data_IF_825000365872
#
_entry.id   IF_825000365872
#
_cell.length_a   1.000
_cell.length_b   1.000
_cell.length_c   1.000
_cell.angle_alpha   90.00
_cell.angle_beta   90.00
_cell.angle_gamma   90.00
#
_symmetry.space_group_name_H-M   'P 1'
#
loop_
_entity.id
_entity.type
_entity.pdbx_description
1 polymer ?
#
# COMPACT_ATOMS: atom_id res chain seq x y z
N UNK A 1 18.39 18.07 21.58
CA UNK A 1 17.04 16.21 21.14
C UNK A 1 18.15 14.81 21.46
N UNK A 2 18.53 14.21 22.55
CA UNK A 2 18.45 12.92 22.72
C UNK A 2 18.64 12.33 21.35
N UNK A 3 19.61 11.60 20.93
CA UNK A 3 19.72 10.57 20.11
C UNK A 3 18.10 9.79 20.24
N UNK A 4 18.01 9.54 21.15
CA UNK A 4 16.94 8.28 21.58
C UNK A 4 15.09 8.80 20.93
N UNK A 5 15.55 10.35 20.93
CA UNK A 5 14.09 11.27 20.30
C UNK A 5 13.84 10.92 18.97
N UNK A 6 14.96 11.36 17.88
CA UNK A 6 15.32 11.43 17.04
C UNK A 6 14.57 10.45 15.90
N UNK A 7 14.71 8.66 16.38
CA UNK A 7 14.38 7.38 15.62
C UNK A 7 12.79 7.39 15.93
N UNK A 8 12.53 8.06 16.77
CA UNK A 8 10.78 7.94 16.70
C UNK A 8 9.87 8.62 15.43
N UNK A 9 10.69 9.84 15.35
CA UNK A 9 10.33 10.47 13.63
C UNK A 9 10.01 9.35 12.82
N UNK A 10 10.87 8.28 12.67
CA UNK A 10 11.29 7.43 11.53
C UNK A 10 10.67 6.04 11.63
N UNK A 11 9.80 6.20 12.90
CA UNK A 11 9.03 5.18 13.13
C UNK A 11 7.43 5.41 13.10
N UNK A 12 6.89 6.98 12.98
CA UNK A 12 5.60 7.18 12.50
C UNK A 12 5.20 6.73 10.54
N UNK A 13 6.14 6.92 10.19
CA UNK A 13 5.55 6.72 8.50
C UNK A 13 6.82 6.23 7.31
N UNK A 14 6.73 5.56 6.56
CA UNK A 14 8.05 5.36 5.73
C UNK A 14 8.04 6.65 4.71
N UNK A 15 9.22 6.80 4.02
CA UNK A 15 9.59 7.95 2.69
C UNK A 15 9.51 9.02 3.54
N UNK A 16 10.04 9.25 4.21
CA UNK A 16 10.58 10.04 5.22
C UNK A 16 11.95 10.51 4.98
N UNK A 17 12.83 10.16 3.81
CA UNK A 17 14.44 10.11 3.34
C UNK A 17 14.69 11.78 4.24
N UNK A 18 14.29 12.72 3.69
CA UNK A 18 14.56 14.25 4.29
C UNK A 18 14.93 13.98 5.57
N UNK A 19 13.91 13.50 6.09
CA UNK A 19 13.79 13.62 7.99
C UNK A 19 15.44 12.92 8.24
N UNK A 20 15.13 11.51 7.54
CA UNK A 20 16.22 10.67 8.12
C UNK A 20 17.65 11.03 7.63
N UNK A 21 18.13 11.48 6.88
CA UNK A 21 19.13 13.02 6.50
C UNK A 21 19.75 13.75 7.53
N UNK A 22 18.66 14.17 8.13
CA UNK A 22 18.62 15.29 9.01
C UNK A 22 18.90 14.97 10.12
N UNK A 23 18.43 13.98 10.97
CA UNK A 23 18.60 13.22 11.71
C UNK A 23 20.48 12.15 11.89
N UNK A 24 20.70 11.93 10.82
CA UNK A 24 22.07 10.75 10.26
C UNK A 24 22.50 11.65 9.56
N UNK A 25 23.21 12.80 10.01
CA UNK A 25 23.98 13.72 8.79
C UNK A 25 25.47 12.85 8.84
N UNK A 26 25.86 12.13 8.82
CA UNK A 26 26.97 11.45 8.51
C UNK A 26 26.55 9.88 7.95
N UNK A 27 25.67 9.50 7.94
CA UNK A 27 25.14 8.64 7.05
C UNK A 27 25.44 8.84 5.47
N UNK A 28 26.29 7.08 4.85
CA UNK A 28 26.31 7.54 3.35
C UNK A 28 25.29 7.97 2.68
N UNK A 29 25.65 8.48 1.49
CA UNK A 29 24.50 9.23 0.53
C UNK A 29 24.88 8.40 -0.90
N UNK A 30 23.91 8.33 -1.73
CA UNK A 30 22.49 8.65 -1.59
C UNK A 30 21.89 7.76 -0.20
N UNK A 31 20.39 8.69 0.19
CA UNK A 31 19.70 7.31 1.26
C UNK A 31 19.38 6.20 0.56
N UNK A 32 19.30 4.82 0.48
CA UNK A 32 18.55 4.03 -0.12
C UNK A 32 17.31 3.76 1.10
N UNK A 33 16.20 4.06 0.48
CA UNK A 33 14.67 4.17 1.27
C UNK A 33 14.16 2.73 1.02
N UNK A 34 14.17 1.87 1.93
CA UNK A 34 13.29 0.62 2.40
C UNK A 34 12.21 0.82 2.91
N UNK A 35 11.83 1.31 3.35
CA UNK A 35 11.11 1.78 4.32
C UNK A 35 9.30 1.75 3.58
N UNK A 36 9.29 1.95 2.66
CA UNK A 36 7.61 1.71 1.46
C UNK A 36 7.82 0.59 0.85
N UNK A 37 6.41 -0.19 0.75
CA UNK A 37 6.25 -0.90 -0.14
C UNK A 37 6.03 -0.68 -1.48
N UNK A 38 7.10 0.30 -2.52
CA UNK A 38 6.73 0.42 -3.88
C UNK A 38 8.07 -0.46 -4.39
N UNK A 39 7.83 -0.84 -5.70
CA UNK A 39 8.90 -1.74 -6.61
C UNK A 39 9.69 -0.31 -7.15
N UNK A 40 11.34 -1.17 -6.64
CA UNK A 40 12.15 -0.53 -6.86
C UNK A 40 11.88 -0.67 -8.75
N UNK A 41 11.37 -1.29 -9.34
CA UNK A 41 11.51 -1.55 -10.85
C UNK A 41 10.45 -0.43 -11.54
N UNK A 42 10.68 0.80 -11.73
CA UNK A 42 9.45 1.64 -11.84
C UNK A 42 9.17 0.80 -14.05
N UNK A 43 8.21 1.09 -14.14
CA UNK A 43 7.39 1.06 -15.22
C UNK A 43 8.41 2.02 -16.57
N UNK A 44 8.61 1.82 -17.54
CA UNK A 44 9.56 2.20 -18.50
C UNK A 44 7.99 3.57 -19.09
N UNK A 45 8.48 4.99 -18.70
CA UNK A 45 7.52 6.07 -19.20
C UNK A 45 7.52 6.11 -21.01
N UNK A 46 6.11 5.85 -21.12
CA UNK A 46 6.17 6.28 -22.90
C UNK A 46 6.35 7.73 -23.08
N UNK A 47 6.60 8.05 -24.28
CA UNK A 47 6.54 9.41 -24.67
C UNK A 47 4.97 9.90 -24.92
N UNK A 48 5.27 11.36 -23.90
CA UNK A 48 4.32 11.95 -23.58
C UNK A 48 4.40 13.14 -24.70
N UNK A 49 3.33 13.55 -25.73
CA UNK A 49 3.16 14.90 -26.52
C UNK A 49 2.93 15.76 -25.76
N UNK A 50 4.11 17.15 -25.79
CA UNK A 50 3.83 18.25 -25.14
C UNK A 50 2.33 18.98 -25.61
N UNK A 51 1.62 18.52 -26.00
CA UNK A 51 0.12 19.21 -26.00
C UNK A 51 -0.88 19.03 -24.62
N UNK A 52 -0.09 17.01 -24.05
CA UNK A 52 -1.22 16.38 -23.09
C UNK A 52 -0.53 17.33 -21.93
N UNK A 53 0.66 18.49 -21.42
CA UNK A 53 1.56 18.52 -21.04
C UNK A 53 1.04 20.41 -20.76
N UNK A 54 0.02 20.78 -21.81
CA UNK A 54 -0.35 22.32 -21.94
C UNK A 54 -2.10 22.23 -21.66
N UNK A 55 -2.49 21.57 -21.87
CA UNK A 55 -3.77 21.36 -21.92
C UNK A 55 -4.58 20.80 -21.02
N UNK A 56 -5.63 20.90 -20.21
CA UNK A 56 -6.12 20.50 -19.24
C UNK A 56 -6.69 19.07 -19.71
N UNK A 57 -6.81 18.24 -18.52
CA UNK A 57 -7.21 16.93 -18.43
C UNK A 57 -8.62 16.68 -19.19
N UNK A 58 -8.99 16.18 -20.82
CA UNK A 58 -9.70 15.85 -21.33
C UNK A 58 -10.58 14.36 -20.58
N UNK A 59 -12.00 14.38 -20.74
CA UNK A 59 -12.75 13.50 -20.13
C UNK A 59 -12.35 12.16 -21.31
N UNK A 60 -11.91 12.05 -22.55
CA UNK A 60 -11.53 10.98 -23.57
C UNK A 60 -9.75 10.43 -22.40
N UNK A 61 -9.09 11.47 -21.92
CA UNK A 61 -7.68 11.02 -21.21
C UNK A 61 -8.60 10.00 -19.71
N UNK A 62 -9.43 10.56 -19.11
CA UNK A 62 -9.94 9.78 -17.95
C UNK A 62 -10.45 8.60 -18.34
N UNK A 63 -11.01 8.61 -19.52
CA UNK A 63 -12.23 7.27 -20.10
C UNK A 63 -11.32 6.55 -20.60
N UNK A 64 -10.55 6.93 -20.70
CA UNK A 64 -9.44 5.48 -21.96
C UNK A 64 -8.46 5.32 -20.25
N UNK A 65 -7.98 5.56 -19.17
CA UNK A 65 -7.23 5.44 -17.94
C UNK A 65 -8.56 4.40 -17.56
N UNK A 66 -9.92 4.44 -17.38
CA UNK A 66 -11.12 3.75 -16.39
C UNK A 66 -11.39 2.40 -17.40
N UNK A 67 -11.34 2.73 -18.91
CA UNK A 67 -11.17 1.50 -19.73
C UNK A 67 -10.06 0.27 -19.64
N UNK A 68 -8.78 1.27 -19.37
CA UNK A 68 -7.42 0.20 -18.89
C UNK A 68 -7.07 -0.12 -17.65
N UNK A 69 -7.76 0.37 -16.57
CA UNK A 69 -7.80 -0.01 -15.49
C UNK A 69 -8.76 -1.30 -15.38
N UNK A 70 -10.30 -1.27 -15.70
CA UNK A 70 -11.47 -2.09 -16.23
C UNK A 70 -10.57 -3.63 -16.50
N UNK A 71 -9.75 -3.17 -17.87
CA UNK A 71 -9.27 -4.31 -18.54
C UNK A 71 -8.25 -4.84 -17.55
N UNK A 72 -7.27 -4.11 -16.82
CA UNK A 72 -6.24 -4.89 -16.45
C UNK A 72 -6.51 -5.59 -14.85
N UNK A 73 -7.67 -4.60 -14.27
CA UNK A 73 -8.19 -5.26 -13.34
C UNK A 73 -9.29 -6.22 -12.94
N UNK A 74 -10.14 -6.25 -14.31
CA UNK A 74 -11.34 -6.35 -14.39
C UNK A 74 -12.16 -5.37 -13.65
N UNK A 75 -14.06 -5.84 -14.07
CA UNK A 75 -14.93 -4.81 -13.60
C UNK A 75 -16.06 -6.00 -13.42
N UNK A 76 -16.36 -5.91 -12.44
CA UNK A 76 -17.38 -6.64 -11.66
C UNK A 76 -18.47 -6.11 -12.56
N UNK A 77 -19.83 -7.14 -12.99
CA UNK A 77 -21.40 -6.15 -13.26
C UNK A 77 -21.91 -5.30 -12.36
N UNK A 78 -22.12 -3.99 -13.51
CA UNK A 78 -22.48 -3.29 -11.81
C UNK A 78 -21.05 -2.27 -11.53
N UNK A 79 -20.35 -2.78 -11.30
CA UNK A 79 -19.15 -1.37 -11.29
C UNK A 79 -18.95 -0.91 -12.30
N UNK A 80 -18.43 0.83 -11.37
CA UNK A 80 -17.26 1.64 -12.34
C UNK A 80 -16.31 1.86 -11.59
N UNK A 81 -14.78 1.53 -12.25
CA UNK A 81 -13.78 2.23 -11.66
C UNK A 81 -13.45 3.64 -11.95
N UNK A 82 -13.48 4.63 -11.24
CA UNK A 82 -13.52 5.61 -11.41
C UNK A 82 -11.81 6.41 -11.10
N UNK A 83 -11.72 6.62 -12.08
CA UNK A 83 -10.11 7.24 -12.00
C UNK A 83 -9.84 8.45 -10.38
N UNK A 84 -8.97 8.00 -10.02
CA UNK A 84 -8.22 9.15 -8.59
C UNK A 84 -7.03 9.61 -8.62
N UNK A 85 -6.66 10.67 -7.90
CA UNK A 85 -5.41 11.01 -7.78
C UNK A 85 -4.99 10.83 -6.42
N UNK A 86 -4.47 8.91 -6.75
CA UNK A 86 -4.06 8.01 -5.65
C UNK A 86 -5.19 8.04 -4.55
N UNK A 87 -4.81 6.45 -4.41
CA UNK A 87 -5.42 6.13 -3.28
C UNK A 87 -5.60 6.46 -1.62
N UNK A 88 -4.20 7.57 -1.76
CA UNK A 88 -4.47 8.01 -0.76
C UNK A 88 -5.32 9.58 -0.26
N UNK A 89 -5.93 10.08 -1.45
CA UNK A 89 -6.95 10.80 -1.90
C UNK A 89 -8.37 9.87 -1.60
N UNK A 90 -8.29 8.98 -2.27
CA UNK A 90 -9.71 8.15 -1.82
C UNK A 90 -10.08 7.54 -0.51
N UNK A 91 -8.96 7.30 0.33
CA UNK A 91 -8.74 7.24 1.47
C UNK A 91 -9.97 8.15 2.26
N UNK A 92 -9.28 9.15 2.38
CA UNK A 92 -9.59 10.53 2.78
C UNK A 92 -11.20 10.91 2.22
N UNK A 93 -10.98 10.66 1.20
CA UNK A 93 -12.49 11.05 0.25
C UNK A 93 -13.87 10.35 1.10
N UNK A 94 -13.15 8.72 1.46
CA UNK A 94 -14.26 7.36 2.09
C UNK A 94 -15.85 8.11 2.96
N UNK A 95 -15.07 9.24 4.09
CA UNK A 95 -15.83 9.43 5.20
C UNK A 95 -16.99 10.48 4.81
N UNK A 96 -16.60 11.08 3.34
CA UNK A 96 -18.15 12.22 2.50
C UNK A 96 -18.46 11.42 2.00
N UNK A 97 -18.53 9.82 1.49
CA UNK A 97 -19.13 9.30 0.92
C UNK A 97 -20.51 8.57 1.69
N UNK A 98 -20.42 8.12 2.56
CA UNK A 98 -21.31 7.70 3.93
C UNK A 98 -21.61 8.56 4.57
N UNK A 99 -23.21 7.94 5.17
CA UNK A 99 -23.68 8.72 5.81
C UNK A 99 -22.56 9.45 7.41
N UNK A 100 -22.87 10.09 7.69
CA UNK A 100 -22.35 11.54 8.69
C UNK A 100 -22.45 10.60 10.08
N UNK A 101 -21.05 10.09 10.63
CA UNK A 101 -21.09 9.65 12.61
C UNK A 101 -21.01 8.39 11.77
N UNK A 102 -20.54 8.16 10.95
CA UNK A 102 -20.97 6.52 10.92
C UNK A 102 -19.94 5.90 11.80
N UNK A 103 -20.47 4.40 12.47
CA UNK A 103 -19.73 3.40 13.24
C UNK A 103 -18.88 2.70 12.16
N UNK A 104 -17.24 2.69 12.66
CA UNK A 104 -16.54 2.02 11.79
C UNK A 104 -15.61 1.31 11.96
N UNK A 105 -15.68 -0.38 11.72
CA UNK A 105 -14.44 -1.08 12.18
C UNK A 105 -13.28 -1.48 11.48
N UNK A 106 -12.45 -1.16 12.20
CA UNK A 106 -11.01 -1.16 10.84
C UNK A 106 -10.19 -2.21 11.74
N UNK A 107 -9.84 -3.07 10.53
CA UNK A 107 -8.96 -4.24 10.46
C UNK A 107 -7.80 -3.70 11.10
N UNK A 108 -6.97 -4.13 11.87
CA UNK A 108 -5.89 -3.29 12.71
C UNK A 108 -5.17 -4.70 13.06
N UNK A 109 -3.52 -4.37 12.88
CA UNK A 109 -3.01 -3.24 12.71
C UNK A 109 -3.07 -3.16 11.24
N UNK A 110 -3.20 -1.54 10.66
CA UNK A 110 -3.38 -1.35 8.90
C UNK A 110 -2.40 -0.02 8.78
N UNK A 111 -2.42 0.31 7.82
CA UNK A 111 -2.65 1.91 7.55
C UNK A 111 -3.26 2.86 7.95
N UNK A 112 -2.20 3.86 8.25
CA UNK A 112 -2.82 4.73 9.82
C UNK A 112 -3.69 5.34 9.34
N UNK A 113 -3.69 6.37 7.31
CA UNK A 113 -4.54 7.04 6.61
C UNK A 113 -5.75 6.73 7.14
N UNK A 114 -6.41 5.76 7.09
CA UNK A 114 -7.25 5.02 7.30
C UNK A 114 -8.22 5.52 8.24
N UNK A 115 -7.68 5.65 9.96
CA UNK A 115 -8.34 5.80 10.84
C UNK A 115 -8.22 7.42 11.21
N UNK A 116 -7.32 7.96 10.58
CA UNK A 116 -6.87 9.16 10.17
C UNK A 116 -7.94 10.24 9.69
N UNK A 117 -8.63 9.34 8.34
CA UNK A 117 -9.49 10.04 7.67
C UNK A 117 -10.98 9.58 8.23
N UNK A 118 -11.16 8.78 9.24
CA UNK A 118 -12.74 8.63 9.94
C UNK A 118 -12.47 8.88 11.04
N UNK A 119 -11.88 9.12 11.58
CA UNK A 119 -11.14 10.24 13.01
C UNK A 119 -11.40 11.54 12.76
N UNK A 120 -10.89 12.27 11.05
CA UNK A 120 -11.18 13.19 11.08
C UNK A 120 -12.34 13.76 10.91
N UNK A 121 -13.62 12.78 10.27
CA UNK A 121 -14.62 13.37 10.01
C UNK A 121 -15.12 13.61 11.66
N UNK A 122 -15.24 12.80 12.29
CA UNK A 122 -15.89 12.35 13.48
C UNK A 122 -16.57 10.90 14.07
N UNK A 123 -16.28 10.38 12.98
CA UNK A 123 -16.92 9.10 12.88
C UNK A 123 -16.06 8.25 14.22
N UNK A 124 -16.68 7.23 14.49
CA UNK A 124 -16.87 5.90 16.02
C UNK A 124 -15.70 5.29 15.34
N UNK A 125 -14.42 5.29 15.71
CA UNK A 125 -13.43 4.45 14.80
C UNK A 125 -13.38 3.02 15.70
N UNK A 126 -13.71 1.77 15.53
CA UNK A 126 -13.40 0.86 16.53
C UNK A 126 -12.15 -0.52 15.74
N UNK A 127 -11.25 -0.83 16.41
CA UNK A 127 -10.02 -1.70 15.87
C UNK A 127 -10.76 -2.91 15.76
N UNK A 128 -10.93 -3.85 14.97
CA UNK A 128 -10.61 -4.51 14.97
C UNK A 128 -9.79 -6.26 14.45
N UNK A 129 -9.71 -6.97 15.22
CA UNK A 129 -8.48 -7.77 15.00
C UNK A 129 -9.28 -8.59 13.47
N UNK A 130 -10.28 -8.95 12.83
CA UNK A 130 -10.77 -9.60 12.04
C UNK A 130 -12.35 -9.25 11.72
N UNK A 131 -12.43 -9.94 10.38
CA UNK A 131 -14.02 -9.63 10.36
C UNK A 131 -15.00 -10.19 11.51
N UNK A 132 -16.16 -8.74 11.81
CA UNK A 132 -16.51 -9.09 12.71
C UNK A 132 -17.84 -10.12 11.92
N UNK A 133 -19.07 -10.71 13.26
CA UNK A 133 -19.94 -10.93 12.63
C UNK A 133 -20.95 -10.31 11.72
N UNK A 134 -21.88 -10.78 10.89
CA UNK A 134 -21.87 -10.00 9.61
C UNK A 134 -23.38 -9.40 10.09
N UNK A 135 -24.06 -10.34 11.19
CA UNK A 135 -24.85 -9.65 11.68
C UNK A 135 -25.04 -8.36 13.18
N UNK A 136 -23.30 -8.33 13.60
CA UNK A 136 -23.10 -7.09 14.47
C UNK A 136 -23.76 -5.65 14.01
N UNK A 137 -24.75 -5.00 14.37
CA UNK A 137 -25.18 -4.19 14.29
C UNK A 137 -24.56 -2.79 15.19
N UNK A 138 -23.98 -2.67 15.49
CA UNK A 138 -23.25 -1.70 16.34
C UNK A 138 -21.99 -0.81 15.03
N UNK A 139 -21.75 -1.19 13.74
CA UNK A 139 -21.23 -1.21 12.80
C UNK A 139 -21.71 -0.70 11.97
N UNK A 140 -21.64 0.20 11.06
CA UNK A 140 -22.02 0.73 9.47
C UNK A 140 -21.06 0.49 8.28
N UNK A 141 -19.68 0.93 8.61
CA UNK A 141 -18.37 0.47 8.29
C UNK A 141 -17.55 -0.26 8.37
N UNK A 142 -17.43 -1.42 7.80
CA UNK A 142 -15.91 -1.75 8.27
C UNK A 142 -14.84 -1.57 6.90
N UNK A 143 -13.75 -1.56 7.31
CA UNK A 143 -12.85 -1.14 6.69
C UNK A 143 -11.14 -1.83 6.90
N UNK A 144 -10.45 -2.85 5.31
CA UNK A 144 -9.50 -3.74 5.82
C UNK A 144 -8.69 -3.23 4.43
N UNK A 145 -7.49 -3.70 4.41
CA UNK A 145 -6.27 -3.51 3.21
C UNK A 145 -5.96 -5.16 3.01
N UNK A 146 -5.81 -5.80 1.87
CA UNK A 146 -6.13 -6.85 1.36
C UNK A 146 -5.28 -7.19 0.25
N UNK A 147 -3.88 -7.47 0.01
CA UNK A 147 -2.90 -7.51 0.86
C UNK A 147 -2.89 -6.86 2.24
N UNK A 148 -2.74 -6.58 3.41
CA UNK A 148 -2.60 -5.71 4.19
C UNK A 148 -1.17 -4.94 4.48
N UNK A 149 -1.23 -4.09 4.98
CA UNK A 149 -0.03 -3.40 5.57
C UNK A 149 -0.51 -3.18 7.03
N UNK A 150 0.70 -3.13 7.91
CA UNK A 150 2.28 -3.99 7.05
C UNK A 150 2.82 -5.74 7.48
N UNK A 151 1.79 -6.30 7.51
CA UNK A 151 2.15 -7.56 7.64
C UNK A 151 2.04 -8.76 6.27
N UNK A 152 1.51 -7.92 5.54
CA UNK A 152 1.01 -8.63 3.95
C UNK A 152 -0.28 -9.58 4.77
N UNK A 153 -1.15 -9.79 5.45
CA UNK A 153 -1.92 -10.81 6.02
C UNK A 153 -3.40 -10.28 4.70
N UNK A 154 -3.75 -11.44 4.21
CA UNK A 154 -4.64 -12.24 3.13
C UNK A 154 -5.96 -12.58 3.94
N UNK A 155 -7.29 -12.21 3.66
CA UNK A 155 -8.38 -12.69 4.17
C UNK A 155 -9.04 -12.90 2.55
N UNK A 156 -9.36 -14.49 2.84
CA UNK A 156 -9.76 -15.44 1.89
C UNK A 156 -10.81 -14.79 0.92
N UNK A 157 -10.34 -14.39 -0.63
CA UNK A 157 -11.43 -13.70 -1.78
C UNK A 157 -12.96 -14.71 -1.38
N UNK A 158 -13.45 -15.39 -1.21
CA UNK A 158 -14.42 -16.47 -0.68
C UNK A 158 -15.07 -15.90 0.83
N UNK A 159 -14.30 -15.15 1.92
CA UNK A 159 -14.78 -15.12 2.97
C UNK A 159 -15.46 -13.77 2.75
N UNK A 160 -14.68 -12.59 1.62
CA UNK A 160 -14.79 -10.81 1.76
C UNK A 160 -16.20 -11.28 1.10
N UNK A 161 -16.48 -12.05 0.27
CA UNK A 161 -17.42 -11.65 -1.03
C UNK A 161 -18.83 -12.51 0.11
N UNK A 162 -18.62 -13.38 1.33
CA UNK A 162 -19.77 -13.89 1.86
C UNK A 162 -19.90 -13.25 2.47
N UNK A 163 -19.13 -12.46 3.25
CA UNK A 163 -19.26 -11.01 4.34
C UNK A 163 -19.85 -10.15 4.19
N UNK A 164 -19.06 -9.22 2.32
CA UNK A 164 -20.07 -8.21 1.81
C UNK A 164 -21.72 -8.59 1.76
N UNK A 165 -21.75 -9.86 1.29
CA UNK A 165 -23.11 -9.92 0.85
C UNK A 165 -24.40 -10.05 1.99
N UNK A 166 -23.38 -10.90 3.29
CA UNK A 166 -24.49 -10.54 4.39
C UNK A 166 -25.10 -9.11 4.31
N UNK A 167 -23.34 -8.30 4.54
CA UNK A 167 -22.96 -7.11 5.26
C UNK A 167 -23.98 -5.44 4.27
N UNK A 168 -24.08 -6.02 3.09
CA UNK A 168 -24.41 -5.10 2.30
C UNK A 168 -25.97 -4.74 1.96
N UNK A 169 -26.02 -6.58 2.44
CA UNK A 169 -27.95 -6.97 2.41
C UNK A 169 -28.57 -5.63 2.98
N UNK A 170 -27.60 -5.70 4.71
CA UNK A 170 -27.94 -4.43 5.63
C UNK A 170 -27.73 -3.20 5.44
N UNK A 171 -27.30 -2.48 4.68
CA UNK A 171 -27.47 -1.57 3.51
C UNK A 171 -25.95 -0.95 4.48
N UNK A 172 -25.19 -1.94 4.62
CA UNK A 172 -24.20 -1.63 5.41
C UNK A 172 -22.62 -1.30 4.08
N UNK A 173 -20.81 -1.01 4.53
CA UNK A 173 -20.16 -0.12 3.41
C UNK A 173 -19.45 -1.12 4.01
N UNK A 174 -18.38 -2.30 3.14
CA UNK A 174 -17.04 -2.46 3.04
C UNK A 174 -16.07 -2.38 2.23
N UNK A 175 -15.31 -1.26 2.58
CA UNK A 175 -13.83 -1.02 2.13
C UNK A 175 -13.13 -1.92 2.14
N UNK A 176 -12.36 -1.84 1.09
CA UNK A 176 -10.97 -3.00 0.82
C UNK A 176 -10.13 -2.49 -0.13
N UNK A 177 -9.18 -1.81 1.02
CA UNK A 177 -8.20 -1.52 0.05
C UNK A 177 -6.85 -2.35 -0.33
N UNK A 178 -6.92 -2.66 -1.76
CA UNK A 178 -6.20 -3.43 -2.93
C UNK A 178 -5.01 -2.79 -2.93
N UNK A 179 -4.82 -1.76 -2.13
CA UNK A 179 -3.28 -0.81 -2.91
C UNK A 179 -1.89 -1.88 -2.83
N UNK A 180 -2.16 -3.20 -2.80
CA UNK A 180 -1.00 -4.48 -2.91
C UNK A 180 -1.41 -5.89 -3.62
N UNK A 181 -2.74 -5.65 -4.11
CA UNK A 181 -3.05 -7.02 -4.83
C UNK A 181 -2.50 -7.35 -6.28
N UNK A 182 -2.06 -5.76 -7.00
CA UNK A 182 -1.05 -6.39 -8.00
C UNK A 182 -0.09 -7.14 -8.54
N UNK A 183 0.57 -8.09 -7.02
CA UNK A 183 1.25 -8.47 -6.94
C UNK A 183 0.56 -10.06 -6.54
N UNK A 184 -0.48 -10.14 -6.36
CA UNK A 184 -1.34 -11.33 -5.76
C UNK A 184 -3.04 -10.98 -6.28
N UNK A 185 -3.17 -11.22 -7.83
CA UNK A 185 -4.08 -10.89 -8.61
C UNK A 185 -5.43 -12.06 -8.23
N UNK A 186 -5.41 -12.99 -7.66
CA UNK A 186 -6.31 -13.86 -6.85
C UNK A 186 -6.65 -13.87 -6.03
N UNK A 187 -6.26 -12.97 -4.97
CA UNK A 187 -6.88 -12.30 -4.16
C UNK A 187 -7.93 -11.10 -4.00
N UNK A 188 -7.73 -10.42 -5.62
CA UNK A 188 -8.87 -9.40 -6.18
C UNK A 188 -10.17 -9.50 -6.02
N UNK A 189 -11.11 -9.29 -5.57
CA UNK A 189 -12.60 -9.08 -5.26
C UNK A 189 -12.89 -8.41 -6.55
N UNK A 190 -11.95 -7.73 -7.37
CA UNK A 190 -12.09 -7.32 -8.91
C UNK A 190 -12.36 -8.07 -9.99
N UNK A 191 -11.59 -9.40 -9.85
CA UNK A 191 -11.71 -10.58 -10.71
C UNK A 191 -12.89 -11.21 -10.65
N UNK A 192 -13.77 -10.89 -9.86
CA UNK A 192 -15.20 -11.54 -9.92
C UNK A 192 -15.95 -11.37 -10.94
N UNK A 193 -17.17 -11.99 -11.01
CA UNK A 193 -18.09 -11.58 -12.40
C UNK A 193 -19.08 -10.35 -11.89
N UNK A 194 -19.28 -10.54 -10.92
CA UNK A 194 -20.10 -9.65 -9.60
C UNK A 194 -20.14 -9.69 -8.19
N UNK A 195 -20.57 -8.09 -7.70
CA UNK A 195 -19.94 -7.99 -6.43
C UNK A 195 -21.34 -7.36 -5.27
N UNK A 196 -21.31 -7.62 -4.46
CA UNK A 196 -22.74 -7.01 -3.62
C UNK A 196 -22.71 -5.54 -3.95
N UNK A 197 -23.96 -5.12 -3.30
CA UNK A 197 -23.83 -3.94 -3.07
C UNK A 197 -23.52 -3.18 -1.87
N UNK A 198 -23.34 -2.14 -1.64
CA UNK A 198 -21.68 -1.61 -0.52
C UNK A 198 -20.89 -1.61 -0.07
N UNK A 199 -20.06 -2.67 -1.38
CA UNK A 199 -19.03 -2.82 -1.44
C UNK A 199 -18.04 -1.65 -2.08
N UNK A 200 -16.91 -1.13 -1.47
CA UNK A 200 -16.15 -0.31 -2.60
C UNK A 200 -14.44 -0.96 -2.18
N UNK A 201 -14.36 -0.61 -3.43
CA UNK A 201 -12.70 -1.65 -3.23
C UNK A 201 -11.35 -0.61 -4.00
N UNK A 202 -10.19 -0.07 -3.37
CA UNK A 202 -9.47 0.49 -3.99
C UNK A 202 -8.10 0.23 -4.49
N UNK A 203 -7.80 0.61 -5.10
CA UNK A 203 -6.40 0.45 -6.20
C UNK A 203 -5.27 1.34 -6.11
N UNK A 204 -4.17 1.26 -6.32
CA UNK A 204 -3.45 2.09 -6.19
C UNK A 204 -2.30 1.40 -7.31
N UNK A 205 -1.59 2.25 -8.32
CA UNK A 205 -1.20 2.47 -9.62
C UNK A 205 0.34 2.84 -9.17
N UNK A 206 0.93 3.69 -7.87
CA UNK A 206 1.75 3.59 -7.16
C UNK A 206 3.14 2.56 -6.83
N UNK A 207 2.49 1.72 -6.83
CA UNK A 207 3.04 0.48 -5.92
C UNK A 207 3.88 -0.44 -6.91
N UNK A 208 3.10 -1.37 -7.01
CA UNK A 208 3.26 -2.64 -8.23
C UNK A 208 4.61 -1.77 -9.68
N UNK A 209 3.81 -0.91 -10.05
CA UNK A 209 4.49 -0.07 -11.21
C UNK A 209 5.42 0.42 -11.26
N UNK A 210 6.12 0.89 -9.43
CA UNK A 210 6.81 1.65 -9.45
C UNK A 210 6.83 3.06 -9.35
N UNK A 211 5.74 3.35 -9.78
CA UNK A 211 4.76 5.20 -10.29
C UNK A 211 4.96 6.07 -9.24
N UNK A 212 5.12 5.74 -7.71
CA UNK A 212 4.43 6.63 -6.73
C UNK A 212 4.36 7.89 -6.67
N UNK A 213 5.37 8.27 -7.12
CA UNK A 213 5.12 10.44 -7.64
C UNK A 213 3.97 10.45 -8.75
N UNK A 214 3.62 9.38 -9.39
CA UNK A 214 2.41 9.52 -10.62
C UNK A 214 1.36 9.94 -9.88
N UNK A 215 0.99 9.49 -8.59
CA UNK A 215 -0.32 9.76 -8.00
C UNK A 215 -1.62 9.38 -8.80
N UNK A 216 -1.81 8.32 -9.41
CA UNK A 216 -2.84 7.80 -9.61
C UNK A 216 -3.14 6.45 -9.16
N UNK A 217 -4.41 6.30 -8.68
CA UNK A 217 -5.45 4.99 -8.07
C UNK A 217 -6.73 4.87 -9.02
N UNK A 218 -7.54 4.18 -8.68
CA UNK A 218 -8.99 4.11 -9.05
C UNK A 218 -9.22 3.27 -7.60
N UNK A 219 -10.67 3.87 -7.71
CA UNK A 219 -11.71 3.15 -7.00
C UNK A 219 -13.08 2.82 -7.67
N UNK A 220 -13.38 1.16 -7.29
CA UNK A 220 -14.39 0.50 -7.97
C UNK A 220 -15.45 0.48 -7.32
N UNK A 221 -16.66 0.94 -7.52
CA UNK A 221 -17.98 0.86 -6.55
C UNK A 221 -18.66 0.63 -7.40
N UNK A 222 -20.27 0.40 -7.15
CA UNK A 222 -21.19 0.56 -7.48
C UNK A 222 -21.77 1.90 -8.43
N UNK A 223 -21.82 1.37 -9.85
CA UNK A 223 -22.56 2.19 -10.72
C UNK A 223 -23.62 3.46 -10.20
N UNK A 224 -24.34 3.05 -9.57
CA UNK A 224 -24.98 4.28 -8.71
C UNK A 224 -24.51 5.29 -7.88
N UNK A 225 -23.00 4.75 -6.98
CA UNK A 225 -22.13 5.27 -5.98
C UNK A 225 -21.49 6.82 -7.06
N UNK A 226 -21.11 6.19 -8.82
CA UNK A 226 -19.94 6.90 -8.90
C UNK A 226 -20.35 8.16 -9.56
N UNK A 227 -21.42 8.68 -9.43
CA UNK A 227 -21.83 10.45 -10.11
C UNK A 227 -20.98 11.09 -8.24
N UNK A 228 -21.48 10.30 -6.89
CA UNK A 228 -21.14 11.62 -5.57
C UNK A 228 -19.82 11.43 -5.54
N UNK A 229 -18.65 9.83 -6.08
CA UNK A 229 -17.46 10.55 -6.49
C UNK A 229 -16.58 11.59 -7.38
N UNK A 230 -17.41 10.94 -8.80
CA UNK A 230 -16.86 11.99 -9.48
C UNK A 230 -17.36 13.76 -9.69
N UNK A 231 -18.69 14.13 -8.95
CA UNK A 231 -18.59 15.10 -7.86
C UNK A 231 -18.22 15.85 -6.98
N UNK A 232 -17.67 14.74 -5.81
CA UNK A 232 -16.05 14.98 -5.17
C UNK A 232 -14.84 14.92 -5.66
N UNK A 233 -14.95 14.88 -6.34
CA UNK A 233 -13.40 15.00 -7.35
C UNK A 233 -13.64 16.26 -8.28
N UNK A 234 -14.59 16.45 -8.65
CA UNK A 234 -14.40 17.51 -9.80
C UNK A 234 -14.15 17.24 -11.35
N UNK A 235 -13.55 18.13 -11.91
CA UNK A 235 -13.79 17.97 -13.67
C UNK A 235 -12.35 17.17 -14.02
N UNK A 236 -11.42 17.92 -13.58
CA UNK A 236 -10.17 17.16 -13.19
C UNK A 236 -9.35 16.27 -12.56
N UNK A 237 -9.49 15.40 -12.05
CA UNK A 237 -9.24 14.62 -11.05
C UNK A 237 -7.62 14.09 -10.89
N UNK A 238 -7.09 13.81 -12.72
CA UNK A 238 -5.97 13.67 -12.58
C UNK A 238 -5.62 14.10 -13.96
N UNK A 239 -4.33 13.83 -13.44
CA UNK A 239 -3.28 14.70 -14.43
C UNK A 239 -3.20 14.28 -15.73
N UNK A 240 -3.08 14.69 -16.69
CA UNK A 240 -3.54 14.48 -18.75
C UNK A 240 -2.01 13.23 -18.58
N UNK A 241 -0.87 13.85 -18.46
CA UNK A 241 0.36 13.11 -18.51
C UNK A 241 0.17 11.60 -17.49
N UNK A 242 -0.32 11.92 -16.41
CA UNK A 242 -1.00 10.62 -15.42
C UNK A 242 -1.72 9.66 -16.19
N UNK A 243 -2.46 10.15 -17.00
CA UNK A 243 -3.45 9.35 -17.39
C UNK A 243 -3.04 8.34 -18.60
N UNK A 244 -2.19 9.13 -19.36
CA UNK A 244 -1.32 8.12 -20.51
C UNK A 244 -0.32 7.65 -20.10
N UNK A 245 0.36 7.93 -18.65
CA UNK A 245 1.49 7.10 -18.05
C UNK A 245 0.69 5.34 -17.83
N UNK A 246 -0.56 5.93 -16.74
CA UNK A 246 -1.24 4.56 -16.57
C UNK A 246 -2.07 4.13 -17.34
N UNK A 247 -2.07 4.46 -18.86
CA UNK A 247 -2.68 3.82 -19.48
C UNK A 247 -2.44 2.61 -20.35
N UNK A 248 -0.96 3.56 -20.23
CA UNK A 248 0.34 2.37 -20.93
C UNK A 248 0.72 1.76 -20.34
N UNK A 249 0.89 1.39 -18.76
CA UNK A 249 1.75 0.69 -17.90
C UNK A 249 0.04 -0.02 -17.70
N UNK A 250 -1.27 0.09 -17.29
CA UNK A 250 -2.43 -1.15 -17.21
C UNK A 250 -2.39 -1.68 -18.19
N UNK A 251 -1.96 -1.32 -19.35
CA UNK A 251 -2.62 -2.53 -21.02
C UNK A 251 -1.07 -3.08 -21.00
N UNK A 252 -0.12 -2.97 -20.64
CA UNK A 252 1.30 -3.76 -21.03
C UNK A 252 1.21 -5.20 -20.23
N UNK A 253 0.76 -6.14 -20.28
CA UNK A 253 0.28 -7.56 -19.96
C UNK A 253 1.61 -8.08 -19.81
N UNK A 254 2.41 -8.13 -21.04
CA UNK A 254 3.55 -8.70 -20.81
C UNK A 254 4.75 -7.86 -19.79
N UNK A 255 4.64 -6.60 -20.12
CA UNK A 255 5.47 -6.22 -18.43
C UNK A 255 5.04 -6.75 -17.11
N UNK A 256 3.56 -6.73 -17.12
CA UNK A 256 3.03 -7.05 -15.92
C UNK A 256 3.18 -8.11 -14.68
N UNK A 257 3.22 -9.71 -16.25
CA UNK A 257 3.75 -10.83 -16.00
C UNK A 257 5.34 -11.10 -15.46
N UNK A 258 6.09 -10.52 -16.56
CA UNK A 258 7.71 -9.96 -15.91
C UNK A 258 7.69 -9.49 -14.77
N UNK A 259 6.93 -8.44 -14.23
CA UNK A 259 7.19 -7.49 -13.08
C UNK A 259 6.84 -8.51 -12.00
N UNK A 260 5.87 -8.91 -11.86
CA UNK A 260 5.58 -10.00 -10.65
C UNK A 260 6.20 -11.24 -10.71
N UNK A 261 7.04 -12.23 -11.92
CA UNK A 261 8.03 -13.28 -11.47
C UNK A 261 9.27 -12.39 -10.95
N UNK A 262 9.92 -11.16 -11.18
CA UNK A 262 10.88 -10.55 -10.95
C UNK A 262 10.62 -9.87 -9.51
N UNK A 263 9.74 -9.61 -8.97
CA UNK A 263 9.45 -9.08 -7.15
C UNK A 263 9.24 -10.34 -6.35
N UNK A 264 8.55 -11.66 -6.54
CA UNK A 264 8.55 -12.57 -5.97
C UNK A 264 10.41 -13.21 -6.20
N UNK A 265 11.11 -13.06 -6.95
CA UNK A 265 12.31 -13.27 -6.80
C UNK A 265 13.39 -12.81 -6.10
N UNK A 266 12.69 -11.22 -5.96
CA UNK A 266 13.42 -10.49 -5.40
C UNK A 266 13.61 -10.40 -3.76
N UNK A 267 12.02 -10.58 -3.41
CA UNK A 267 11.66 -11.06 -2.18
C UNK A 267 11.93 -12.68 -1.79
N UNK A 268 12.36 -13.23 -3.00
CA UNK A 268 12.75 -14.71 -1.74
C UNK A 268 14.49 -14.36 -1.78
N UNK A 269 15.46 -13.28 -1.91
CA UNK A 269 16.54 -13.20 -2.03
C UNK A 269 16.52 -12.10 -0.84
N UNK A 270 15.51 -11.42 -0.54
CA UNK A 270 15.60 -10.46 1.03
C UNK A 270 15.33 -10.95 2.04
N UNK A 271 14.50 -12.37 1.80
CA UNK A 271 14.14 -13.38 3.06
C UNK A 271 15.01 -13.94 3.22
N UNK A 272 16.16 -14.37 2.45
CA UNK A 272 17.42 -15.14 2.23
C UNK A 272 18.54 -14.66 3.09
N UNK A 273 18.56 -12.65 2.66
CA UNK A 273 19.53 -11.96 3.49
C UNK A 273 19.31 -11.82 4.40
N UNK A 274 17.76 -11.31 5.01
CA UNK A 274 17.52 -11.12 6.28
C UNK A 274 17.59 -12.20 6.99
N UNK A 275 17.48 -13.33 6.72
CA UNK A 275 17.45 -14.54 7.49
C UNK A 275 18.82 -14.69 8.02
N UNK A 276 19.93 -14.92 7.09
CA UNK A 276 21.34 -14.80 7.27
C UNK A 276 21.89 -14.03 8.51
N UNK A 277 21.41 -12.57 8.14
CA UNK A 277 21.42 -11.69 9.60
C UNK A 277 21.08 -11.84 10.72
N UNK A 278 20.29 -12.94 11.13
CA UNK A 278 19.27 -13.28 11.98
C UNK A 278 18.21 -12.18 11.98
N UNK A 279 17.79 -11.54 11.09
CA UNK A 279 16.27 -10.82 11.18
C UNK A 279 15.37 -12.03 10.22
N UNK A 280 14.61 -12.11 11.02
CA UNK A 280 13.35 -13.46 10.59
C UNK A 280 12.20 -13.02 9.76
N UNK A 281 11.66 -13.01 9.01
CA UNK A 281 10.78 -12.67 8.13
C UNK A 281 9.95 -13.41 9.18
N UNK A 282 8.70 -12.71 9.23
CA UNK A 282 7.37 -12.80 9.91
C UNK A 282 6.16 -12.26 9.11
N UNK A 283 6.28 -11.91 7.99
CA UNK A 283 5.39 -11.38 6.75
C UNK A 283 5.61 -10.27 5.84
N UNK A 284 4.25 -10.18 5.00
CA UNK A 284 4.41 -9.48 4.10
C UNK A 284 4.01 -9.54 2.84
N UNK A 285 4.26 -9.33 1.46
CA UNK A 285 4.21 -9.53 0.25
C UNK A 285 5.23 -9.26 -0.77
N UNK A 286 4.87 -9.36 -2.25
CA UNK A 286 6.54 -9.49 -2.90
C UNK A 286 7.08 -7.74 -3.11
N UNK A 287 6.22 -7.16 -2.27
CA UNK A 287 6.91 -5.78 -2.41
C UNK A 287 7.35 -5.81 -1.11
N UNK A 288 7.72 -6.51 -0.15
CA UNK A 288 7.95 -5.99 1.53
C UNK A 288 8.50 -7.12 2.04
N UNK A 289 9.00 -6.80 3.41
CA UNK A 289 9.01 -8.11 4.17
C UNK A 289 8.82 -7.29 5.39
N UNK A 290 7.61 -8.31 6.35
CA UNK A 290 8.26 -7.93 7.68
C UNK A 290 9.00 -8.78 8.36
N UNK A 291 9.47 -8.21 8.98
CA UNK A 291 10.62 -9.10 10.05
C UNK A 291 11.16 -8.25 11.36
N UNK A 292 11.15 -9.70 11.93
CA UNK A 292 11.73 -9.37 13.79
C UNK A 292 13.66 -9.49 13.76
N UNK A 293 13.94 -8.71 14.15
CA UNK A 293 15.58 -9.07 14.67
C UNK A 293 15.97 -9.54 16.05
N UNK A 294 17.05 -9.21 16.40
CA UNK A 294 17.70 -9.31 18.04
C UNK A 294 17.11 -8.54 18.77
N UNK A 295 16.81 -8.93 20.03
CA UNK A 295 16.02 -8.67 20.74
C UNK A 295 16.90 -7.30 21.45
N UNK A 296 16.75 -6.45 21.65
CA UNK A 296 17.48 -4.82 22.31
C UNK A 296 18.62 -4.40 21.43
N UNK A 297 18.41 -4.79 19.79
CA UNK A 297 18.87 -4.02 18.92
C UNK A 297 17.85 -2.98 18.07
N UNK A 298 18.04 -1.89 17.94
CA UNK A 298 17.24 -0.88 17.21
C UNK A 298 17.51 -0.83 15.73
N UNK A 299 16.72 -1.93 15.24
CA UNK A 299 16.90 -2.03 13.94
C UNK A 299 16.80 -0.35 12.87
N UNK A 300 15.98 0.14 13.31
CA UNK A 300 15.99 1.61 12.74
C UNK A 300 16.96 2.20 12.52
N UNK A 301 17.56 2.47 13.86
CA UNK A 301 18.74 3.18 14.08
C UNK A 301 20.05 2.46 13.55
N UNK A 302 20.18 1.06 13.51
CA UNK A 302 21.31 0.55 12.94
C UNK A 302 21.51 0.59 11.32
N UNK A 303 19.98 0.44 10.56
CA UNK A 303 20.20 0.83 9.15
C UNK A 303 20.08 2.11 8.89
N UNK A 304 19.23 3.44 9.70
CA UNK A 304 20.00 4.86 9.28
C UNK A 304 21.21 5.46 9.40
N UNK A 305 22.20 4.77 10.31
CA UNK A 305 23.33 4.95 10.41
C UNK A 305 24.20 4.35 9.16
N UNK A 306 23.37 3.31 8.11
CA UNK A 306 24.20 2.96 7.18
C UNK A 306 23.57 3.44 5.55
N UNK A 307 22.65 4.53 5.91
CA UNK A 307 21.89 5.54 5.41
C UNK A 307 20.90 5.00 4.59
N UNK A 308 19.90 3.90 5.57
CA UNK A 308 19.56 2.68 5.03
C UNK A 308 18.31 3.58 5.48
N UNK A 309 16.93 3.79 5.13
CA UNK A 309 15.72 3.65 5.89
C UNK A 309 15.02 2.96 5.68
N UNK A 310 14.43 2.14 6.95
CA UNK A 310 13.23 1.14 7.05
C UNK A 310 12.42 1.38 7.62
N UNK A 311 11.15 0.76 7.47
CA UNK A 311 10.17 1.31 8.65
C UNK A 311 10.13 0.36 9.91
N UNK A 312 10.00 1.53 10.40
CA UNK A 312 10.17 0.65 12.44
C UNK A 312 8.41 1.05 12.58
N UNK A 313 8.22 0.49 14.01
CA UNK A 313 7.12 0.75 14.74
C UNK A 313 7.00 0.82 16.55
N UNK A 314 6.20 1.76 16.84
CA UNK A 314 6.64 2.25 18.17
C UNK A 314 6.56 0.87 19.37
N UNK A 315 7.22 1.10 20.40
CA UNK A 315 7.40 -0.36 20.60
C UNK A 315 7.68 -1.17 20.73
N UNK A 316 8.23 -1.51 19.74
CA UNK A 316 8.97 -2.42 18.93
C UNK A 316 10.18 -2.79 18.12
N UNK A 317 11.14 -2.31 19.03
CA UNK A 317 12.31 -1.61 17.99
C UNK A 317 12.97 -2.55 17.47
N UNK A 318 13.08 -3.48 17.47
CA UNK A 318 13.52 -4.90 16.68
C UNK A 318 12.51 -5.14 16.15
N UNK A 319 11.23 -4.70 15.44
CA UNK A 319 10.38 -5.09 13.92
C UNK A 319 10.27 -3.96 13.15
N UNK A 320 10.72 -4.81 12.17
CA UNK A 320 11.06 -3.23 11.26
C UNK A 320 10.22 -3.91 9.59
N UNK A 321 9.78 -3.18 8.71
CA UNK A 321 9.23 -3.88 7.19
C UNK A 321 10.22 -2.92 6.22
N UNK A 322 10.57 -4.01 5.57
CA UNK A 322 11.89 -3.62 4.47
C UNK A 322 11.33 -3.82 2.73
N UNK A 323 11.25 -3.02 2.06
CA UNK A 323 11.04 -2.80 0.92
C UNK A 323 11.96 -3.52 0.14
N UNK A 324 12.35 -3.56 -1.31
CA UNK A 324 13.39 -4.43 -2.26
C UNK A 324 13.99 -3.38 -2.77
N UNK A 325 15.30 -3.51 -2.52
CA UNK A 325 16.45 -2.93 -3.11
C UNK A 325 16.41 -3.50 -4.81
N UNK A 326 16.28 -2.23 -5.32
CA UNK A 326 16.23 -2.31 -7.09
C UNK A 326 18.41 -2.78 -7.39
N UNK A 327 18.82 -1.86 -7.41
CA UNK A 327 20.08 -2.14 -7.86
C UNK A 327 21.08 -2.99 -7.18
N UNK A 328 22.28 -4.14 -7.56
CA UNK A 328 23.34 -4.69 -7.00
C UNK A 328 23.69 -3.95 -6.15
N UNK A 329 23.64 -2.88 -6.27
CA UNK A 329 24.69 -1.88 -5.30
C UNK A 329 24.27 -1.73 -4.08
N UNK A 330 22.82 -1.83 -4.60
CA UNK A 330 21.82 -1.51 -3.17
C UNK A 330 21.72 -2.73 -2.14
N UNK A 331 21.51 -3.75 -3.09
CA UNK A 331 21.86 -4.72 -2.55
C UNK A 331 22.86 -4.95 -1.16
N UNK A 332 24.06 -4.94 -2.33
CA UNK A 332 25.58 -5.24 -1.35
C UNK A 332 25.11 -4.14 0.18
N UNK A 333 24.65 -2.81 0.04
CA UNK A 333 25.06 -2.17 0.56
C UNK A 333 23.78 -2.59 1.41
N UNK A 334 22.51 -3.47 1.58
CA UNK A 334 21.77 -3.63 2.85
C UNK A 334 22.62 -5.45 3.72
N UNK A 335 23.02 -6.02 2.45
CA UNK A 335 24.02 -6.92 3.24
C UNK A 335 24.97 -6.36 4.26
N UNK A 336 25.63 -5.53 3.68
CA UNK A 336 27.22 -5.27 3.94
C UNK A 336 26.16 -4.65 5.64
N UNK A 337 25.40 -3.85 5.70
CA UNK A 337 24.38 -3.62 6.77
C UNK A 337 24.27 -4.60 7.82
N UNK A 338 23.74 -5.44 7.11
CA UNK A 338 23.27 -6.56 7.93
C UNK A 338 24.45 -7.72 8.48
N UNK A 339 25.38 -7.74 7.88
CA UNK A 339 26.25 -8.34 8.34
C UNK A 339 27.12 -7.51 9.50
N UNK A 340 26.97 -6.17 9.23
CA UNK A 340 26.84 -5.52 11.04
C UNK A 340 26.24 -5.66 12.30
N UNK A 341 25.07 -6.24 11.93
CA UNK A 341 24.38 -6.80 13.61
C UNK A 341 25.44 -7.56 13.97
N UNK A 342 25.19 -7.13 15.36
CA UNK A 342 25.60 -8.20 16.05
C UNK A 342 25.47 -9.36 16.57
N UNK A 343 25.91 -10.93 16.43
CA UNK A 343 25.29 -11.78 16.50
C UNK A 343 25.74 -12.24 18.11
N UNK A 344 24.41 -12.43 18.83
CA UNK A 344 24.60 -13.34 20.27
C UNK A 344 25.72 -14.41 19.91
N UNK A 345 26.55 -14.57 20.68
CA UNK A 345 27.51 -15.94 20.95
C UNK A 345 26.32 -16.54 21.93
N UNK A 346 26.03 -17.88 21.31
CA UNK A 346 25.45 -18.74 21.99
C UNK A 346 26.34 -19.02 23.49
N UNK A 347 25.93 -18.75 24.48
CA UNK A 347 27.05 -19.19 25.58
C UNK A 347 26.63 -20.33 25.60
N UNK A 348 27.74 -20.54 25.40
CA UNK A 348 28.01 -22.57 25.38
C UNK A 348 27.30 -22.77 26.70
N UNK A 349 26.54 -23.42 26.62
CA UNK A 349 26.19 -24.14 28.42
C UNK A 349 27.02 -25.27 28.83
N UNK A 350 27.80 -24.28 29.95
CA UNK A 350 28.33 -25.09 30.48
C UNK A 350 27.55 -25.93 31.53
#
# INVERSE_FOLDING_TARGET
MTEAGGSELLRQHGGRIDAAARLYPQAPTPWLDLSTGISPHAYPLPPIPPEVWQRLPLGRDLAALEAAARSAYGCPAGMVLVPVPGSEIAIRMMPWLVPARSRVGLLGPTYPSHAAAWEGSGAVVRPLSGLPPPDADDLDVVVLANPNNPDGRVVARADLLAFAERWGAAGRRLVVDEAFADVAPEVSLLALPALPPGLVVLRSLGKFFGLAGLRVGVVAVAAADAPAWRQRLGDWPVAGPACVIATAALTDAGWIAAMRARLAADRRRLDALLAAGGIAPCGGTDLFVLAEGPAGIDLVDHFARAGILVRGFAGAPDRIRVGLPGAEAEWSRLAAAIDLIPRRCAAAAR
#
